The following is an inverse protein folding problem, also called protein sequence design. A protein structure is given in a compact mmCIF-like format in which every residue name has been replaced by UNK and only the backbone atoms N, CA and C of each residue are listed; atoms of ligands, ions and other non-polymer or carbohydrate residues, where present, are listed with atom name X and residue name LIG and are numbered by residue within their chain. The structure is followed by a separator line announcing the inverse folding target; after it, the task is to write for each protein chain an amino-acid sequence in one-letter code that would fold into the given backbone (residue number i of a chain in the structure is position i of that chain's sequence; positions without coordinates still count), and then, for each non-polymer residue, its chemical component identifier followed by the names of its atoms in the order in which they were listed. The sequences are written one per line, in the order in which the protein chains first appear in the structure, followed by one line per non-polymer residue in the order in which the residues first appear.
data_IF_395327820427
#
_entry.id   IF_395327820427
#
_cell.length_a   1.000
_cell.length_b   1.000
_cell.length_c   1.000
_cell.angle_alpha   90.00
_cell.angle_beta   90.00
_cell.angle_gamma   90.00
#
_symmetry.space_group_name_H-M   'P 1'
#
loop_
_entity.id
_entity.type
_entity.pdbx_description
1 polymer ?
#
# COMPACT_ATOMS: atom_id res chain seq x y z
N UNK A 1 24.27 -22.67 -54.38
CA UNK A 1 23.35 -21.29 -52.93
C UNK A 1 22.00 -21.82 -52.83
N UNK A 2 22.23 -23.29 -51.61
CA UNK A 2 20.81 -23.98 -51.46
C UNK A 2 20.24 -23.47 -50.26
N UNK A 3 18.99 -22.71 -50.20
CA UNK A 3 18.20 -22.14 -49.44
C UNK A 3 17.78 -23.26 -48.56
N UNK A 4 18.13 -23.50 -46.98
CA UNK A 4 16.99 -24.86 -46.20
C UNK A 4 16.31 -24.23 -45.39
N UNK A 5 14.97 -24.38 -45.79
CA UNK A 5 14.18 -24.20 -45.10
C UNK A 5 14.15 -24.58 -43.51
N UNK A 6 13.83 -22.91 -42.78
CA UNK A 6 14.45 -23.55 -41.49
C UNK A 6 12.64 -23.74 -40.90
N UNK A 7 12.63 -24.87 -40.89
CA UNK A 7 11.32 -25.61 -40.34
C UNK A 7 11.27 -25.41 -38.76
N UNK A 8 9.94 -24.64 -38.08
CA UNK A 8 10.10 -24.56 -36.51
C UNK A 8 9.39 -25.90 -36.27
N UNK A 9 9.90 -26.86 -35.25
CA UNK A 9 9.87 -28.00 -34.86
C UNK A 9 8.24 -27.61 -33.90
N UNK A 10 7.25 -27.79 -34.27
CA UNK A 10 6.21 -27.58 -33.41
C UNK A 10 6.39 -27.94 -31.70
N UNK A 11 7.35 -28.49 -31.28
CA UNK A 11 7.08 -29.69 -29.68
C UNK A 11 7.16 -28.32 -29.30
N UNK A 12 8.21 -26.75 -29.52
CA UNK A 12 8.42 -25.78 -28.48
C UNK A 12 7.29 -25.13 -28.09
N UNK A 13 6.27 -24.71 -28.50
CA UNK A 13 5.16 -24.31 -28.26
C UNK A 13 4.24 -24.87 -26.87
N UNK A 14 4.52 -26.07 -26.93
CA UNK A 14 3.99 -26.55 -26.06
C UNK A 14 4.58 -26.33 -24.30
N UNK A 15 5.20 -26.30 -24.36
CA UNK A 15 6.74 -25.92 -22.76
C UNK A 15 6.04 -24.25 -22.36
N UNK A 16 6.02 -23.31 -23.42
CA UNK A 16 6.04 -22.03 -23.48
C UNK A 16 4.35 -21.99 -22.96
N UNK A 17 3.19 -22.38 -23.56
CA UNK A 17 1.87 -22.54 -23.46
C UNK A 17 1.77 -22.96 -21.57
N UNK A 18 2.26 -24.17 -21.56
CA UNK A 18 2.13 -24.67 -19.65
C UNK A 18 2.68 -23.40 -19.16
N UNK A 19 3.91 -22.67 -19.21
CA UNK A 19 4.39 -21.71 -18.45
C UNK A 19 3.45 -20.37 -18.84
N UNK A 20 2.94 -19.95 -19.27
CA UNK A 20 1.71 -19.02 -19.51
C UNK A 20 0.66 -19.45 -18.51
N UNK A 21 0.21 -20.71 -18.85
CA UNK A 21 -1.22 -20.90 -17.87
C UNK A 21 -0.89 -20.90 -16.23
N UNK A 22 0.40 -21.17 -16.03
CA UNK A 22 1.04 -21.19 -14.32
C UNK A 22 0.68 -19.93 -13.95
N UNK A 23 1.16 -18.72 -14.78
CA UNK A 23 1.42 -17.48 -14.65
C UNK A 23 0.22 -17.13 -14.67
N UNK A 24 -0.84 -17.38 -14.87
CA UNK A 24 -2.56 -16.26 -14.99
C UNK A 24 -3.01 -16.49 -13.71
N UNK A 25 -2.67 -17.70 -13.02
CA UNK A 25 -3.15 -18.47 -11.80
C UNK A 25 -3.24 -17.91 -10.53
N UNK A 26 -2.13 -16.43 -10.62
CA UNK A 26 -1.66 -15.87 -9.60
C UNK A 26 -2.42 -14.60 -8.76
N UNK A 27 -3.00 -14.46 -10.27
CA UNK A 27 -3.65 -12.78 -10.28
C UNK A 27 -5.23 -13.13 -9.47
N UNK A 28 -6.09 -14.39 -9.32
CA UNK A 28 -7.42 -14.33 -9.52
C UNK A 28 -8.00 -13.67 -8.38
N UNK A 29 -7.88 -13.35 -7.31
CA UNK A 29 -8.71 -12.85 -6.23
C UNK A 29 -8.34 -11.41 -5.33
N UNK A 30 -7.93 -10.51 -6.30
CA UNK A 30 -8.12 -8.92 -5.75
C UNK A 30 -9.21 -8.06 -5.77
N UNK A 31 -10.86 -7.96 -5.44
CA UNK A 31 -11.93 -7.54 -5.90
C UNK A 31 -11.15 -6.19 -4.84
N UNK A 32 -11.66 -4.51 -5.59
CA UNK A 32 -10.93 -3.57 -4.81
C UNK A 32 -12.89 -3.06 -4.69
N UNK A 33 -13.16 -2.65 -3.41
CA UNK A 33 -14.59 -2.39 -3.18
C UNK A 33 -14.65 -0.99 -4.00
N UNK A 34 -16.06 -0.72 -4.78
CA UNK A 34 -16.38 0.54 -4.88
C UNK A 34 -17.06 1.39 -3.71
N UNK A 35 -16.04 2.91 -3.78
CA UNK A 35 -16.85 3.56 -2.41
C UNK A 35 -18.24 3.53 -2.10
N UNK A 36 -19.11 3.74 -3.18
CA UNK A 36 -20.45 3.68 -2.83
C UNK A 36 -21.15 2.51 -2.53
N UNK A 37 -20.16 1.13 -2.27
CA UNK A 37 -20.73 -0.31 -1.61
C UNK A 37 -20.65 -0.37 -0.29
N UNK A 38 -19.78 0.83 0.36
CA UNK A 38 -19.09 0.74 1.70
C UNK A 38 -20.70 1.24 2.33
N UNK A 39 -20.97 0.43 3.60
CA UNK A 39 -22.42 0.27 4.18
C UNK A 39 -22.16 2.08 5.21
N UNK A 40 -22.89 2.53 5.06
CA UNK A 40 -23.15 4.41 5.25
C UNK A 40 -22.92 4.09 7.08
N UNK A 41 -23.43 3.04 7.66
CA UNK A 41 -23.66 2.85 9.19
C UNK A 41 -22.11 2.09 10.18
N UNK A 42 -21.08 1.80 8.81
CA UNK A 42 -20.14 1.47 9.20
C UNK A 42 -19.16 2.23 10.64
N UNK A 43 -18.85 2.00 11.85
CA UNK A 43 -17.77 2.75 12.50
C UNK A 43 -16.57 2.67 11.90
N UNK A 44 -15.21 3.98 12.37
CA UNK A 44 -14.30 4.41 12.42
C UNK A 44 -13.47 2.52 12.20
N UNK A 45 -13.42 1.81 13.46
CA UNK A 45 -13.12 0.86 13.75
C UNK A 45 -13.92 -0.45 12.50
N UNK A 46 -14.28 -0.56 12.28
CA UNK A 46 -14.48 -1.46 11.66
C UNK A 46 -14.73 -1.35 9.85
N UNK A 47 -13.81 0.34 9.82
CA UNK A 47 -13.66 0.40 8.55
C UNK A 47 -12.22 0.44 8.48
N UNK A 48 -11.68 0.82 10.12
CA UNK A 48 -10.07 0.45 9.81
C UNK A 48 -10.15 -0.85 9.86
N UNK A 49 -10.29 -1.36 10.47
CA UNK A 49 -10.28 -3.38 10.30
C UNK A 49 -9.99 -4.35 8.91
N UNK A 50 -11.44 -3.17 7.87
CA UNK A 50 -11.80 -3.63 6.83
C UNK A 50 -10.44 -3.36 5.84
N UNK A 51 -9.57 -2.06 6.45
CA UNK A 51 -8.24 -1.40 5.76
C UNK A 51 -6.98 -2.48 6.01
N UNK A 52 -7.03 -2.92 6.78
CA UNK A 52 -6.03 -3.75 7.32
C UNK A 52 -6.29 -5.20 6.69
N UNK A 53 -7.34 -5.52 7.32
CA UNK A 53 -7.60 -6.94 6.03
C UNK A 53 -6.94 -7.15 4.64
N UNK A 54 -7.38 -5.54 4.23
CA UNK A 54 -7.07 -5.78 2.69
C UNK A 54 -5.41 -5.23 2.53
N UNK A 55 -4.82 -4.63 3.85
CA UNK A 55 -3.63 -4.55 3.80
C UNK A 55 -2.59 -5.78 3.79
N UNK A 56 -3.28 -6.81 4.83
CA UNK A 56 -2.65 -8.29 4.91
C UNK A 56 -2.66 -9.17 4.04
N UNK A 57 -3.46 -8.72 2.70
CA UNK A 57 -4.04 -9.55 1.28
C UNK A 57 -3.06 -8.51 0.20
N UNK A 58 -2.40 -7.85 0.90
CA UNK A 58 -1.56 -6.93 0.04
C UNK A 58 -2.16 -6.49 -1.66
N UNK A 59 -3.66 -6.00 -0.76
CA UNK A 59 -4.56 -5.31 -1.61
C UNK A 59 -4.81 -3.52 -1.40
N UNK A 60 -3.45 -3.26 -1.77
CA UNK A 60 -3.21 -1.53 -1.37
C UNK A 60 -4.10 -0.82 -1.40
N UNK A 61 -5.05 -0.95 -2.56
CA UNK A 61 -5.91 0.16 -3.31
C UNK A 61 -7.15 -0.49 -2.14
N UNK A 62 -7.66 -1.46 -1.98
CA UNK A 62 -8.99 -1.33 -1.14
C UNK A 62 -8.35 -0.99 0.28
N UNK A 63 -7.37 -1.19 0.50
CA UNK A 63 -7.24 -0.71 2.37
C UNK A 63 -7.16 0.98 2.03
N UNK A 64 -7.01 1.55 0.89
CA UNK A 64 -6.63 2.83 0.64
C UNK A 64 -7.78 3.63 0.70
N UNK A 65 -9.11 2.80 0.58
CA UNK A 65 -10.33 3.12 -0.21
C UNK A 65 -11.00 3.06 1.09
N UNK A 66 -10.68 2.22 2.36
CA UNK A 66 -11.49 1.67 3.43
C UNK A 66 -10.86 3.23 4.12
N UNK A 67 -9.08 3.15 4.39
CA UNK A 67 -9.00 4.32 5.18
C UNK A 67 -9.74 6.01 4.54
N UNK A 68 -9.51 6.43 3.70
CA UNK A 68 -10.56 7.72 2.54
C UNK A 68 -10.97 7.70 3.15
N UNK A 69 -12.25 6.48 3.30
CA UNK A 69 -13.77 6.34 3.93
C UNK A 69 -13.85 7.05 5.15
N UNK A 70 -12.61 6.54 6.14
CA UNK A 70 -12.83 6.98 7.64
C UNK A 70 -12.74 8.61 7.26
N UNK A 71 -11.05 8.88 6.77
CA UNK A 71 -10.85 10.57 6.13
C UNK A 71 -11.95 11.40 5.87
N UNK A 72 -13.06 10.96 5.28
CA UNK A 72 -14.44 11.57 4.93
C UNK A 72 -15.48 11.71 6.03
N UNK A 73 -16.07 10.16 7.09
CA UNK A 73 -16.80 10.08 7.39
C UNK A 73 -16.61 10.66 8.61
N UNK A 74 -15.54 10.70 9.62
CA UNK A 74 -14.96 11.03 10.85
C UNK A 74 -13.79 12.00 10.52
N UNK A 75 -13.98 12.87 9.89
CA UNK A 75 -13.50 13.84 9.72
C UNK A 75 -13.20 14.79 11.11
N UNK A 76 -13.87 14.80 12.08
CA UNK A 76 -14.22 15.31 13.08
C UNK A 76 -13.27 14.36 14.43
N UNK A 77 -13.37 13.44 14.10
CA UNK A 77 -12.76 12.69 15.11
C UNK A 77 -10.93 12.48 14.83
N UNK A 78 -10.59 13.41 15.50
CA UNK A 78 -8.94 13.63 15.49
C UNK A 78 -8.35 11.87 15.84
N UNK A 79 -8.31 11.30 16.46
CA UNK A 79 -8.04 10.22 16.84
C UNK A 79 -7.95 8.98 15.52
N UNK A 80 -9.49 9.00 15.12
CA UNK A 80 -9.90 8.61 13.93
C UNK A 80 -8.77 8.43 12.64
N UNK A 81 -8.67 10.28 12.20
CA UNK A 81 -7.86 10.76 11.15
C UNK A 81 -6.64 10.53 11.32
N UNK A 82 -5.80 10.60 12.36
CA UNK A 82 -4.66 9.83 12.78
C UNK A 82 -4.25 8.42 12.44
N UNK A 83 -5.17 8.11 12.89
CA UNK A 83 -4.95 6.42 12.62
C UNK A 83 -4.99 6.20 11.30
N UNK A 84 -6.34 6.36 10.11
CA UNK A 84 -6.26 6.06 8.92
C UNK A 84 -5.01 7.03 7.97
N UNK A 85 -4.83 8.17 8.21
CA UNK A 85 -3.83 9.16 7.60
C UNK A 85 -2.28 8.09 7.72
N UNK A 86 -1.72 7.87 9.14
CA UNK A 86 -0.90 6.59 9.02
C UNK A 86 -0.38 5.68 8.42
N UNK A 87 -1.87 4.85 8.54
CA UNK A 87 -2.19 3.77 7.51
C UNK A 87 -1.98 4.07 6.25
N UNK A 88 -2.15 5.11 5.58
CA UNK A 88 -2.63 5.48 4.20
C UNK A 88 -0.75 5.89 4.07
N UNK A 89 0.39 6.50 4.83
CA UNK A 89 1.27 6.74 4.35
C UNK A 89 2.05 5.39 4.68
N UNK A 90 1.76 4.43 5.66
CA UNK A 90 2.71 2.96 5.99
C UNK A 90 2.05 2.31 4.43
N UNK A 91 1.21 2.47 4.14
CA UNK A 91 0.39 1.83 2.42
C UNK A 91 1.96 2.36 1.31
N UNK A 92 2.06 3.66 2.05
CA UNK A 92 3.38 4.33 0.57
C UNK A 92 4.69 3.85 0.48
N UNK A 93 4.96 3.51 2.13
CA UNK A 93 6.21 2.72 2.60
C UNK A 93 6.43 1.21 2.18
N UNK A 94 5.02 0.69 2.38
CA UNK A 94 4.98 -0.74 2.03
C UNK A 94 5.22 -0.51 0.39
N UNK A 95 4.68 0.46 -0.77
CA UNK A 95 5.02 0.33 -1.76
C UNK A 95 6.31 1.11 -2.20
N UNK A 96 7.51 1.04 -1.66
CA UNK A 96 8.34 2.18 -1.81
C UNK A 96 8.18 3.29 -2.44
N UNK A 97 6.93 4.22 -2.20
CA UNK A 97 6.53 5.28 -2.78
C UNK A 97 7.13 6.25 -1.64
N UNK A 98 8.15 6.58 -1.54
CA UNK A 98 9.63 7.10 -0.96
C UNK A 98 8.78 8.69 -0.60
N UNK A 99 8.91 9.09 -2.06
CA UNK A 99 8.66 10.59 -1.86
C UNK A 99 6.86 11.04 -1.62
N UNK A 100 6.12 10.12 -1.70
CA UNK A 100 4.75 10.43 -1.39
C UNK A 100 4.61 9.84 0.16
N UNK A 101 5.11 9.03 0.65
CA UNK A 101 5.24 8.84 2.26
C UNK A 101 5.91 9.71 3.08
N UNK A 102 6.81 10.43 2.91
CA UNK A 102 7.64 11.23 3.61
C UNK A 102 6.91 12.37 3.90
N UNK A 103 5.88 13.14 3.41
CA UNK A 103 5.31 14.24 3.45
C UNK A 103 3.89 14.07 3.99
N UNK A 104 3.49 12.78 4.31
CA UNK A 104 2.36 12.26 5.13
C UNK A 104 2.70 11.70 6.63
N UNK A 105 3.76 11.30 6.47
CA UNK A 105 4.80 10.73 7.93
C UNK A 105 5.03 12.23 8.99
N UNK A 106 5.78 12.96 7.94
CA UNK A 106 6.45 14.51 8.52
C UNK A 106 4.82 15.31 9.03
N UNK A 107 3.75 15.36 8.58
CA UNK A 107 2.37 15.72 9.24
C UNK A 107 1.91 15.07 9.73
N UNK A 108 1.98 13.83 10.33
CA UNK A 108 1.41 13.02 11.50
C UNK A 108 2.26 13.31 12.89
N UNK A 109 3.76 13.68 12.85
CA UNK A 109 5.02 13.39 13.39
C UNK A 109 4.55 15.28 13.87
N UNK A 110 4.52 16.14 13.14
CA UNK A 110 4.06 17.47 13.49
C UNK A 110 3.08 17.81 14.67
N UNK A 111 2.10 16.76 13.81
CA UNK A 111 0.84 16.61 14.84
C UNK A 111 0.74 16.58 16.57
N UNK A 112 2.03 15.49 16.71
CA UNK A 112 2.43 14.89 17.71
C UNK A 112 2.92 16.38 18.79
N UNK A 113 3.77 17.32 17.56
CA UNK A 113 4.96 17.47 18.27
C UNK A 113 4.26 19.05 18.76
N UNK A 114 3.34 19.39 18.41
CA UNK A 114 2.68 20.49 18.37
C UNK A 114 1.28 20.40 20.05
N UNK A 115 0.76 21.34 20.34
CA UNK A 115 -0.47 21.54 21.45
C UNK A 115 -1.41 20.44 20.68
N UNK A 116 -1.21 19.93 19.34
CA UNK A 116 -2.31 18.80 19.06
C UNK A 116 -2.13 17.56 19.30
N UNK A 117 -1.38 16.77 19.94
CA UNK A 117 -0.73 15.70 20.37
C UNK A 117 -1.70 15.41 21.53
N UNK A 118 -2.04 16.03 22.34
CA UNK A 118 -2.80 15.78 23.42
C UNK A 118 -3.60 14.95 23.50
N UNK A 119 -3.97 14.01 23.93
CA UNK A 119 -4.59 13.05 23.99
C UNK A 119 -4.83 12.35 22.56
N UNK A 120 -4.00 12.08 21.50
CA UNK A 120 -3.57 11.25 20.46
C UNK A 120 -3.48 10.10 20.96
N UNK A 121 -3.61 8.47 20.56
CA UNK A 121 -3.05 7.17 20.79
C UNK A 121 -1.35 7.71 20.32
N UNK A 122 -0.25 7.10 21.37
CA UNK A 122 0.57 7.77 21.39
C UNK A 122 1.52 6.68 20.34
N UNK A 123 1.08 5.43 19.81
CA UNK A 123 1.34 4.63 18.88
C UNK A 123 1.73 4.93 17.57
N UNK A 124 0.77 5.70 17.01
CA UNK A 124 1.14 6.48 15.57
C UNK A 124 2.55 7.71 15.80
N UNK A 125 2.22 7.89 16.90
CA UNK A 125 4.11 8.80 16.81
C UNK A 125 4.78 7.63 16.39
N UNK A 126 5.37 6.82 17.44
CA UNK A 126 6.34 5.80 17.22
C UNK A 126 6.39 5.04 16.03
N UNK A 127 5.16 4.64 14.97
CA UNK A 127 5.49 4.16 14.00
C UNK A 127 5.72 5.07 12.88
N UNK A 128 5.31 6.06 13.35
CA UNK A 128 5.11 7.24 11.99
C UNK A 128 7.17 7.31 11.71
N UNK A 129 7.53 7.82 12.97
CA UNK A 129 8.79 7.96 13.38
C UNK A 129 9.95 6.43 12.12
N UNK A 130 9.28 5.78 12.82
CA UNK A 130 10.23 4.16 12.62
C UNK A 130 9.72 4.21 10.93
N UNK A 131 8.92 5.08 10.07
CA UNK A 131 8.64 4.29 9.04
C UNK A 131 9.22 5.58 8.08
N UNK A 132 9.62 6.48 8.98
CA UNK A 132 10.22 8.18 8.32
C UNK A 132 11.67 7.78 8.26
N UNK A 133 11.96 7.00 9.32
CA UNK A 133 13.54 6.39 9.51
C UNK A 133 14.04 5.80 8.39
N UNK A 134 12.61 4.40 7.97
CA UNK A 134 12.52 3.56 6.41
C UNK A 134 13.37 4.56 5.37
N UNK A 135 11.95 5.24 5.21
CA UNK A 135 12.03 6.24 4.13
C UNK A 135 13.27 7.04 3.99
N UNK A 136 14.23 7.84 5.07
CA UNK A 136 15.40 8.39 5.10
C UNK A 136 16.47 7.56 4.63
N UNK A 137 16.49 6.14 5.30
CA UNK A 137 17.52 5.28 4.87
C UNK A 137 17.60 5.18 3.17
N UNK A 138 16.38 4.86 2.83
CA UNK A 138 16.02 4.27 1.61
C UNK A 138 16.76 5.53 0.46
N UNK A 139 16.51 6.85 0.94
CA UNK A 139 16.91 8.67 0.00
C UNK A 139 18.45 8.40 0.42
N UNK A 140 19.45 7.34 1.05
CA UNK A 140 20.57 7.57 1.26
C UNK A 140 21.40 7.34 -0.33
N UNK A 141 22.70 7.81 -0.09
CA UNK A 141 23.29 7.31 -1.67
C UNK A 141 23.63 6.10 -1.31
N UNK A 142 24.30 5.22 -0.31
CA UNK A 142 24.62 4.16 -0.36
C UNK A 142 23.66 3.10 -0.68
N UNK A 143 21.89 3.14 -0.37
CA UNK A 143 21.39 2.21 -0.62
C UNK A 143 20.82 2.24 -2.20
N UNK A 144 21.20 3.54 -3.26
CA UNK A 144 21.47 3.57 -4.87
C UNK A 144 22.11 2.56 -5.18
N UNK A 145 23.65 2.45 -4.60
CA UNK A 145 23.98 1.63 -5.48
C UNK A 145 24.00 0.28 -5.72
N UNK A 146 23.33 -0.65 -5.18
CA UNK A 146 23.15 -2.40 -5.01
C UNK A 146 22.39 -2.47 -6.19
N UNK A 147 22.30 -2.23 -7.34
CA UNK A 147 21.53 -2.93 -8.44
C UNK A 147 23.13 -2.68 -9.51
N UNK A 148 23.64 -3.78 -9.55
CA UNK A 148 24.50 -3.91 -10.72
C UNK A 148 24.83 -5.01 -10.93
#
# INVERSE_FOLDING_TARGET
MKITPFSLRPAQYGRFFRLAVILLAFTACQTVPLKEEIPADLTAEELSLMGQNALDRNNYAAAEIYYDTVLERYAGDIRAVTAAEYEIAHIRVKQEHWADAKPLLEKIIARYETTGGAGLPPEYLVLARNDLARVLLAETPEAAGTEE
#
